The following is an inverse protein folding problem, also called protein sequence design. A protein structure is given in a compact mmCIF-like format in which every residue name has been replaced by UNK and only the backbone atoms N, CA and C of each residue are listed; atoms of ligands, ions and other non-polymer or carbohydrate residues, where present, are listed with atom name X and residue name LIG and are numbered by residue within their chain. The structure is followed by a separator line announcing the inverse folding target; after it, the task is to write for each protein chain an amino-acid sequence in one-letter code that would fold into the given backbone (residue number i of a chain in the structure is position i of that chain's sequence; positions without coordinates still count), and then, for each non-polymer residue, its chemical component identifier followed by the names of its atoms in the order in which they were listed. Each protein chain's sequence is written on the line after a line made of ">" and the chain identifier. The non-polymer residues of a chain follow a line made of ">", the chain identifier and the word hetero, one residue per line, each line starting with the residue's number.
data_IF_793927835320
#
_entry.id   IF_793927835320
#
_cell.length_a   1.000
_cell.length_b   1.000
_cell.length_c   1.000
_cell.angle_alpha   90.00
_cell.angle_beta   90.00
_cell.angle_gamma   90.00
#
_symmetry.space_group_name_H-M   'P 1'
#
loop_
_entity.id
_entity.type
_entity.pdbx_description
1 polymer ?
#
# COMPACT_ATOMS: atom_id res chain seq x y z
N UNK A 1 -16.51 -32.87 17.81
CA UNK A 1 -17.75 -31.99 17.01
C UNK A 1 -18.92 -32.08 17.79
N UNK A 2 -19.00 -31.70 19.56
CA UNK A 2 -20.33 -32.05 20.12
C UNK A 2 -21.30 -30.87 19.42
N UNK A 3 -22.21 -31.61 19.19
CA UNK A 3 -23.71 -30.65 19.08
C UNK A 3 -24.00 -29.87 19.98
N UNK A 4 -23.75 -28.64 20.15
CA UNK A 4 -24.18 -27.31 21.44
C UNK A 4 -25.41 -27.25 20.55
N UNK A 5 -26.19 -27.56 21.97
CA UNK A 5 -27.38 -27.37 22.13
C UNK A 5 -28.48 -25.97 21.34
N UNK A 6 -28.82 -25.97 20.17
CA UNK A 6 -29.89 -24.62 19.74
C UNK A 6 -30.32 -24.13 20.57
N UNK A 7 -30.41 -24.47 21.85
CA UNK A 7 -30.81 -23.40 23.21
C UNK A 7 -30.84 -23.59 24.07
N UNK A 8 -30.26 -22.42 24.65
CA UNK A 8 -29.80 -21.98 26.16
C UNK A 8 -31.09 -21.30 26.95
N UNK A 9 -30.77 -22.09 28.35
CA UNK A 9 -32.01 -21.18 29.31
C UNK A 9 -30.88 -20.32 29.99
N UNK A 10 -31.26 -19.07 30.27
CA UNK A 10 -30.81 -17.89 31.10
C UNK A 10 -31.44 -18.14 32.17
N UNK A 11 -31.66 -18.48 33.07
CA UNK A 11 -32.57 -18.66 34.57
C UNK A 11 -32.40 -17.38 35.06
N UNK A 12 -33.37 -16.30 35.02
CA UNK A 12 -33.27 -14.84 35.15
C UNK A 12 -33.59 -15.71 37.10
N UNK A 13 -32.78 -15.32 38.07
CA UNK A 13 -33.03 -15.32 39.08
C UNK A 13 -34.27 -14.79 40.25
N UNK A 14 -34.60 -13.93 39.63
CA UNK A 14 -35.89 -13.40 39.98
C UNK A 14 -37.66 -12.73 39.09
N UNK A 15 -36.80 -13.04 37.72
CA UNK A 15 -38.05 -12.99 36.46
C UNK A 15 -38.27 -14.20 35.50
N UNK A 16 -39.47 -14.10 34.81
CA UNK A 16 -39.84 -14.97 34.08
C UNK A 16 -38.32 -15.70 33.44
N UNK A 17 -38.68 -17.35 33.01
CA UNK A 17 -37.19 -18.01 32.31
C UNK A 17 -37.21 -17.09 31.22
N UNK A 18 -35.70 -16.95 30.56
CA UNK A 18 -35.36 -16.23 29.06
C UNK A 18 -34.79 -17.50 28.29
N UNK A 19 -35.81 -17.75 27.56
CA UNK A 19 -34.94 -19.02 26.39
C UNK A 19 -34.57 -18.42 25.21
N UNK A 20 -33.02 -18.32 25.01
CA UNK A 20 -32.27 -18.18 24.33
C UNK A 20 -32.37 -19.44 22.92
N UNK A 21 -32.81 -18.96 21.40
CA UNK A 21 -32.72 -19.77 20.54
C UNK A 21 -31.32 -19.78 19.07
N UNK A 22 -30.84 -20.13 19.09
CA UNK A 22 -30.13 -19.89 17.97
C UNK A 22 -30.67 -20.34 16.87
N UNK A 23 -30.83 -21.22 16.52
CA UNK A 23 -31.72 -21.61 15.37
C UNK A 23 -32.89 -20.73 14.79
N UNK A 24 -32.88 -19.89 13.70
CA UNK A 24 -33.95 -19.20 12.57
C UNK A 24 -34.95 -19.72 12.53
N UNK A 25 -35.02 -20.66 12.05
CA UNK A 25 -36.02 -21.64 11.93
C UNK A 25 -37.11 -21.98 13.24
N UNK A 26 -36.29 -22.44 14.59
CA UNK A 26 -37.22 -22.93 15.32
C UNK A 26 -37.73 -21.48 15.89
N UNK A 27 -36.97 -20.40 15.89
CA UNK A 27 -37.33 -18.82 16.26
C UNK A 27 -38.80 -18.89 15.67
N UNK A 28 -38.77 -18.72 14.60
CA UNK A 28 -39.94 -18.54 13.69
C UNK A 28 -40.71 -19.66 13.74
N UNK A 29 -40.70 -20.86 14.08
CA UNK A 29 -41.72 -21.89 14.27
C UNK A 29 -42.34 -21.71 15.81
N UNK A 30 -41.53 -21.15 16.51
CA UNK A 30 -41.85 -20.99 17.97
C UNK A 30 -42.87 -19.33 18.31
N UNK A 31 -42.35 -18.70 16.94
CA UNK A 31 -42.77 -17.53 17.30
C UNK A 31 -44.43 -17.75 16.98
N UNK A 32 -44.62 -18.76 15.66
CA UNK A 32 -45.83 -18.58 14.84
C UNK A 32 -46.83 -19.93 15.44
N UNK A 33 -46.20 -21.02 16.11
CA UNK A 33 -47.26 -22.19 16.60
C UNK A 33 -47.42 -21.93 17.97
N UNK A 34 -46.63 -20.44 18.99
CA UNK A 34 -47.15 -20.87 20.22
C UNK A 34 -46.85 -22.06 21.16
N UNK A 35 -46.20 -23.24 20.60
CA UNK A 35 -46.02 -24.72 21.02
C UNK A 35 -45.00 -24.46 22.30
N UNK A 36 -45.81 -24.43 23.71
CA UNK A 36 -45.09 -24.23 24.81
C UNK A 36 -44.91 -26.27 25.01
N UNK A 37 -45.37 -26.73 25.03
CA UNK A 37 -45.39 -28.15 24.78
C UNK A 37 -43.86 -28.72 24.12
N UNK A 38 -44.12 -28.66 23.28
CA UNK A 38 -42.96 -29.10 22.50
C UNK A 38 -41.35 -28.11 23.32
N UNK A 39 -41.35 -26.55 23.22
CA UNK A 39 -40.44 -25.84 23.88
C UNK A 39 -40.31 -26.65 25.66
N UNK A 40 -41.26 -27.03 26.06
CA UNK A 40 -40.73 -27.80 27.68
C UNK A 40 -40.33 -29.57 27.38
N UNK A 41 -40.63 -29.83 26.25
CA UNK A 41 -39.90 -31.45 25.77
C UNK A 41 -38.27 -30.97 25.45
N UNK A 42 -38.20 -29.75 25.21
CA UNK A 42 -36.77 -29.46 24.37
C UNK A 42 -35.65 -29.19 25.71
N UNK A 43 -36.65 -28.18 26.67
CA UNK A 43 -35.46 -27.55 28.19
C UNK A 43 -37.03 -27.57 29.13
N UNK A 44 -36.38 -28.93 29.69
CA UNK A 44 -37.04 -29.76 31.04
C UNK A 44 -37.21 -28.53 32.45
N UNK A 45 -36.11 -27.69 32.38
CA UNK A 45 -35.83 -26.58 32.96
C UNK A 45 -36.95 -25.38 33.53
N UNK A 46 -38.07 -25.57 32.10
CA UNK A 46 -39.31 -25.22 32.16
C UNK A 46 -40.24 -25.31 32.89
N UNK A 47 -40.21 -26.24 33.17
CA UNK A 47 -41.53 -26.79 34.22
C UNK A 47 -41.81 -26.19 35.70
N UNK A 48 -42.52 -25.46 35.39
CA UNK A 48 -43.52 -24.84 35.99
C UNK A 48 -43.82 -23.58 36.50
N UNK A 49 -42.94 -22.91 35.22
CA UNK A 49 -42.81 -21.23 34.50
C UNK A 49 -44.38 -21.05 34.06
N UNK A 50 -44.51 -19.72 34.02
CA UNK A 50 -46.07 -19.81 33.51
C UNK A 50 -45.52 -19.25 32.05
N UNK A 51 -45.00 -18.56 32.06
CA UNK A 51 -44.49 -18.09 30.61
C UNK A 51 -43.04 -17.66 30.20
N UNK A 52 -42.29 -18.45 29.91
CA UNK A 52 -40.71 -18.18 29.22
C UNK A 52 -40.73 -17.23 28.28
N UNK A 53 -39.94 -16.07 28.16
CA UNK A 53 -39.62 -14.76 27.08
C UNK A 53 -38.54 -15.86 26.06
N UNK A 54 -39.17 -16.00 24.78
CA UNK A 54 -38.46 -16.41 23.90
C UNK A 54 -36.96 -15.35 23.32
N UNK A 55 -35.79 -15.56 23.51
CA UNK A 55 -35.26 -14.48 22.44
C UNK A 55 -34.16 -14.89 21.62
N UNK A 56 -34.44 -15.00 19.91
CA UNK A 56 -33.25 -14.98 19.31
C UNK A 56 -32.23 -14.92 19.22
N UNK A 57 -31.08 -15.74 19.80
CA UNK A 57 -29.78 -15.08 20.21
C UNK A 57 -29.13 -15.37 18.91
N UNK A 58 -28.63 -14.01 18.25
CA UNK A 58 -27.85 -14.38 16.95
C UNK A 58 -26.59 -15.09 17.33
N UNK A 59 -26.48 -16.06 16.76
CA UNK A 59 -25.05 -16.71 16.87
C UNK A 59 -24.19 -15.82 16.44
N UNK A 60 -23.55 -14.94 16.99
CA UNK A 60 -22.11 -14.28 16.64
C UNK A 60 -21.22 -14.97 16.45
N UNK A 61 -20.83 -15.65 15.01
CA UNK A 61 -19.57 -15.97 14.73
C UNK A 61 -18.59 -15.64 15.85
N UNK A 62 -17.63 -17.00 16.08
CA UNK A 62 -16.59 -16.26 16.95
C UNK A 62 -15.61 -15.62 15.90
N UNK A 63 -15.89 -14.25 16.51
CA UNK A 63 -14.86 -13.84 15.75
C UNK A 63 -13.45 -13.63 16.29
N UNK A 64 -12.92 -14.52 15.82
CA UNK A 64 -11.56 -14.69 16.23
C UNK A 64 -10.52 -13.71 16.03
N UNK A 65 -10.55 -13.26 17.93
CA UNK A 65 -10.09 -11.81 17.53
C UNK A 65 -8.48 -11.34 17.40
N UNK A 66 -7.90 -13.02 17.39
CA UNK A 66 -6.50 -12.90 17.01
C UNK A 66 -6.41 -12.99 15.51
N UNK A 67 -7.17 -13.03 14.65
CA UNK A 67 -7.28 -12.87 13.67
C UNK A 67 -7.72 -11.59 12.88
N UNK A 68 -8.91 -10.52 13.84
CA UNK A 68 -8.93 -9.18 13.40
C UNK A 68 -7.79 -8.62 13.74
N UNK A 69 -7.04 -8.48 15.02
CA UNK A 69 -5.71 -7.91 15.46
C UNK A 69 -4.53 -8.09 14.12
N UNK A 70 -4.50 -9.03 14.01
CA UNK A 70 -3.73 -9.23 12.88
C UNK A 70 -3.82 -8.78 11.47
N UNK A 71 -5.08 -8.90 11.05
CA UNK A 71 -5.71 -8.38 9.89
C UNK A 71 -5.16 -6.74 9.66
N UNK A 72 -5.44 -6.44 11.55
CA UNK A 72 -5.61 -5.30 11.78
C UNK A 72 -4.03 -4.62 11.44
N UNK A 73 -3.61 -5.48 12.54
CA UNK A 73 -1.84 -4.82 12.18
C UNK A 73 -1.30 -4.84 10.67
N UNK A 74 -1.66 -6.07 9.74
CA UNK A 74 -1.48 -6.00 8.37
C UNK A 74 -1.65 -4.47 7.65
N UNK A 75 -3.19 -4.10 7.57
CA UNK A 75 -3.28 -3.45 6.82
C UNK A 75 -3.01 -1.78 7.26
N UNK A 76 -2.50 -1.75 8.34
CA UNK A 76 -1.61 -0.94 9.33
C UNK A 76 -0.44 -0.36 8.78
N UNK A 77 0.30 -2.00 8.56
CA UNK A 77 1.65 -1.63 7.97
C UNK A 77 1.64 -1.31 6.50
N UNK A 78 0.72 -1.47 5.94
CA UNK A 78 0.80 -1.16 4.36
C UNK A 78 -0.03 0.52 4.75
N UNK A 79 -0.64 0.99 5.25
CA UNK A 79 -0.97 2.88 5.49
C UNK A 79 0.36 3.01 5.76
N UNK A 80 1.21 2.62 6.38
CA UNK A 80 2.20 3.12 7.02
C UNK A 80 3.70 3.07 5.88
N UNK A 81 3.45 2.06 4.90
CA UNK A 81 4.31 2.38 3.78
C UNK A 81 4.01 2.95 2.57
N UNK A 82 2.51 3.32 2.26
CA UNK A 82 2.08 4.23 1.65
C UNK A 82 2.46 5.32 2.01
N UNK A 83 2.33 5.96 3.23
CA UNK A 83 2.49 7.02 3.62
C UNK A 83 3.97 7.33 3.82
N UNK A 84 5.18 6.21 4.53
CA UNK A 84 6.12 6.49 4.06
C UNK A 84 6.40 6.68 2.13
N UNK A 85 6.45 5.79 1.67
CA UNK A 85 6.46 6.11 -0.11
C UNK A 85 6.22 7.77 -0.20
N UNK A 86 5.01 8.18 0.30
CA UNK A 86 4.58 9.73 -0.10
C UNK A 86 5.73 11.10 0.60
N UNK A 87 6.33 10.43 1.72
CA UNK A 87 6.78 11.39 2.41
C UNK A 87 8.48 11.34 1.72
N UNK A 88 9.04 10.18 1.55
CA UNK A 88 10.54 10.08 0.92
C UNK A 88 9.91 10.33 -0.43
N UNK A 89 8.91 10.08 -1.34
CA UNK A 89 9.09 10.84 -2.82
C UNK A 89 8.99 12.28 -2.75
N UNK A 90 8.33 13.21 -1.89
CA UNK A 90 8.71 14.79 -1.64
C UNK A 90 10.21 15.09 -1.25
N UNK A 91 10.27 14.28 -0.48
CA UNK A 91 11.80 14.44 0.38
C UNK A 91 12.56 14.44 -0.59
N UNK A 92 12.78 13.21 -1.25
CA UNK A 92 13.58 12.76 -2.28
C UNK A 92 13.58 14.19 -3.36
N UNK A 93 12.39 14.05 -3.97
CA UNK A 93 12.35 15.26 -4.91
C UNK A 93 12.90 16.64 -4.57
N UNK A 94 12.54 17.02 -2.97
CA UNK A 94 13.32 18.10 -2.56
C UNK A 94 14.78 17.97 -2.43
N UNK A 95 15.35 16.86 -1.84
CA UNK A 95 16.77 16.97 -1.69
C UNK A 95 17.46 16.86 -3.46
N UNK A 96 17.01 16.08 -4.30
CA UNK A 96 17.30 16.32 -5.43
C UNK A 96 17.26 17.46 -6.03
N UNK A 97 16.47 18.22 -5.93
CA UNK A 97 16.43 20.24 -6.24
C UNK A 97 17.27 20.57 -5.05
N UNK A 98 17.65 20.43 -4.31
CA UNK A 98 18.67 21.61 -3.52
C UNK A 98 19.80 20.36 -3.62
N UNK A 99 20.09 19.51 -4.99
CA UNK A 99 21.30 19.35 -4.68
C UNK A 99 21.86 18.48 -3.57
N UNK A 100 21.25 18.21 -2.67
CA UNK A 100 21.69 17.09 -1.47
C UNK A 100 21.97 15.26 -2.36
N UNK A 101 22.60 15.36 -3.05
CA UNK A 101 22.50 14.13 -4.06
C UNK A 101 22.73 13.21 -3.38
N UNK A 102 23.46 13.18 -2.21
CA UNK A 102 23.85 11.85 -1.34
C UNK A 102 22.18 11.51 -0.88
N UNK A 103 21.73 12.79 -0.36
CA UNK A 103 20.47 12.18 0.23
C UNK A 103 19.13 11.92 -0.58
N UNK A 104 19.06 12.88 -1.72
CA UNK A 104 18.35 11.59 -3.02
C UNK A 104 18.43 10.76 -3.00
N UNK A 105 19.97 10.26 -3.19
CA UNK A 105 19.96 8.95 -3.80
C UNK A 105 19.43 7.89 -2.38
N UNK A 106 20.04 8.15 -1.16
CA UNK A 106 19.53 7.56 0.05
C UNK A 106 17.88 7.53 -0.25
N UNK A 107 17.06 8.38 -0.32
CA UNK A 107 15.36 8.28 -0.07
C UNK A 107 15.35 7.22 -1.19
N UNK A 108 15.70 7.57 -2.63
CA UNK A 108 15.38 6.73 -3.69
C UNK A 108 15.74 5.01 -3.50
N UNK A 109 16.51 4.94 -2.64
CA UNK A 109 17.20 3.32 -1.95
C UNK A 109 15.57 3.30 -1.06
N UNK A 110 15.52 3.72 -0.13
CA UNK A 110 14.46 3.88 0.43
C UNK A 110 13.26 3.50 -0.08
N UNK A 111 12.74 4.26 -0.94
CA UNK A 111 11.68 4.37 -1.84
C UNK A 111 11.54 2.93 -2.83
N UNK A 112 12.71 2.52 -3.20
CA UNK A 112 13.01 0.74 -3.21
C UNK A 112 12.44 0.02 -2.51
N UNK A 113 12.98 -0.05 -1.64
CA UNK A 113 12.58 -0.81 -0.29
C UNK A 113 11.03 -0.84 0.05
N UNK A 114 10.61 0.43 0.35
CA UNK A 114 8.99 0.39 0.24
C UNK A 114 8.20 -0.32 -0.46
N UNK A 115 8.62 -0.11 -2.30
CA UNK A 115 7.94 -0.59 -3.49
C UNK A 115 8.74 -1.78 -3.68
N UNK A 116 8.77 -2.72 -2.69
CA UNK A 116 9.11 -4.37 -2.61
C UNK A 116 8.19 -4.36 -1.43
N UNK A 117 8.04 -3.65 -0.64
CA UNK A 117 7.28 -4.15 0.71
C UNK A 117 5.71 -3.84 0.21
N UNK A 118 5.18 -3.04 -0.69
CA UNK A 118 4.42 -2.89 -1.38
C UNK A 118 3.92 -3.76 -2.28
N UNK A 119 4.76 -4.17 -3.00
CA UNK A 119 4.58 -5.56 -4.30
C UNK A 119 4.51 -4.99 -5.48
N UNK A 120 5.13 -3.34 -5.68
CA UNK A 120 4.82 -2.63 -6.70
C UNK A 120 5.85 -2.56 -7.37
N UNK A 121 5.43 -3.52 -8.94
CA UNK A 121 7.16 -3.91 -9.37
C UNK A 121 7.52 -2.35 -10.08
N UNK A 122 6.04 -1.24 -10.43
CA UNK A 122 6.28 -0.29 -11.40
C UNK A 122 7.28 0.96 -10.73
N UNK A 123 6.49 1.10 -9.35
CA UNK A 123 6.94 2.21 -8.74
C UNK A 123 8.46 1.49 -8.69
N UNK A 124 9.03 0.41 -8.25
CA UNK A 124 10.42 -0.12 -8.25
C UNK A 124 11.12 0.55 -9.35
N UNK A 125 10.65 0.11 -10.25
CA UNK A 125 11.46 0.51 -11.71
C UNK A 125 11.21 2.27 -11.80
N UNK A 126 10.02 2.50 -11.45
CA UNK A 126 10.53 4.65 -11.57
C UNK A 126 11.51 5.03 -10.52
N UNK A 127 11.44 4.06 -9.49
CA UNK A 127 12.52 4.84 -8.21
C UNK A 127 13.94 4.40 -9.01
N UNK A 128 14.15 3.45 -9.45
CA UNK A 128 15.67 2.96 -10.15
C UNK A 128 15.92 3.60 -11.36
N UNK A 129 14.57 4.52 -12.20
CA UNK A 129 15.03 5.47 -13.13
C UNK A 129 15.88 6.87 -12.29
N UNK A 130 14.99 7.17 -11.32
CA UNK A 130 15.52 8.66 -10.55
C UNK A 130 16.90 8.22 -10.14
N UNK A 131 17.25 6.87 -9.36
CA UNK A 131 18.74 6.88 -9.52
C UNK A 131 19.51 7.26 -11.04
N UNK A 132 19.08 6.75 -12.11
CA UNK A 132 19.77 7.37 -13.48
C UNK A 132 20.01 8.43 -13.44
N UNK A 133 18.69 9.13 -13.16
CA UNK A 133 18.75 10.84 -13.10
C UNK A 133 19.91 11.62 -12.12
N UNK A 134 20.24 11.00 -10.79
CA UNK A 134 21.52 11.06 -9.69
C UNK A 134 22.42 10.72 -10.65
N UNK A 135 22.32 9.55 -11.37
CA UNK A 135 24.21 9.89 -11.98
C UNK A 135 24.56 10.53 -13.01
N UNK A 136 23.27 10.83 -13.66
CA UNK A 136 23.23 12.00 -14.62
C UNK A 136 24.33 13.38 -13.98
N UNK A 137 23.17 13.31 -12.95
CA UNK A 137 23.29 14.99 -12.09
C UNK A 137 25.33 14.56 -11.38
N UNK A 138 25.81 13.89 -11.48
CA UNK A 138 26.91 13.45 -10.96
C UNK A 138 27.85 12.87 -11.99
N UNK A 139 27.96 13.34 -13.21
CA UNK A 139 28.16 13.31 -14.64
C UNK A 139 28.75 11.59 -14.59
N UNK A 140 28.00 10.54 -14.42
CA UNK A 140 28.07 8.66 -14.54
C UNK A 140 27.17 8.41 -15.63
N UNK A 141 27.42 8.90 -16.45
CA UNK A 141 26.44 8.45 -17.56
C UNK A 141 26.51 7.09 -18.33
N UNK A 142 27.58 6.35 -18.13
CA UNK A 142 27.76 5.10 -18.41
C UNK A 142 27.01 4.36 -17.45
N UNK A 143 26.95 4.82 -15.81
CA UNK A 143 25.87 4.10 -14.81
C UNK A 143 24.41 4.57 -15.51
N UNK A 144 24.09 5.50 -15.76
CA UNK A 144 23.01 5.74 -16.10
C UNK A 144 22.05 5.63 -17.33
N UNK A 145 23.29 5.41 -18.56
CA UNK A 145 22.81 4.11 -19.59
C UNK A 145 22.64 3.09 -19.08
N UNK A 146 22.89 2.32 -18.02
CA UNK A 146 22.99 1.02 -17.66
C UNK A 146 21.75 0.77 -17.09
N UNK A 147 21.84 1.57 -16.22
CA UNK A 147 20.30 1.21 -15.47
C UNK A 147 18.95 1.54 -16.46
N UNK A 148 18.93 2.88 -17.21
CA UNK A 148 17.63 3.23 -18.24
C UNK A 148 17.52 1.82 -19.45
N UNK A 149 19.12 1.08 -19.62
CA UNK A 149 18.80 0.18 -20.06
C UNK A 149 18.32 -1.47 -20.20
N UNK A 150 18.65 -1.56 -18.27
CA UNK A 150 17.89 -2.52 -17.61
C UNK A 150 16.59 -2.44 -17.20
N UNK A 151 16.11 -1.27 -17.27
CA UNK A 151 14.95 -0.82 -16.77
C UNK A 151 13.80 -0.62 -17.89
N UNK A 152 14.07 -0.50 -18.86
CA UNK A 152 13.39 -0.59 -20.87
C UNK A 152 12.92 -2.20 -20.96
N UNK A 153 13.93 -2.91 -20.72
CA UNK A 153 13.98 -4.35 -21.18
C UNK A 153 12.98 -4.65 -19.48
N UNK A 154 12.63 -3.84 -18.41
CA UNK A 154 11.56 -4.57 -17.36
C UNK A 154 10.30 -4.18 -17.79
N UNK A 155 10.15 -2.65 -18.28
CA UNK A 155 9.35 -2.25 -19.03
C UNK A 155 8.42 -2.98 -20.07
N UNK A 156 9.14 -3.68 -20.73
CA UNK A 156 8.54 -5.02 -21.82
C UNK A 156 7.83 -6.03 -21.14
N UNK A 157 8.90 -6.78 -19.50
CA UNK A 157 8.27 -7.61 -19.20
C UNK A 157 7.10 -7.55 -18.58
N UNK A 158 6.60 -6.40 -18.35
CA UNK A 158 5.68 -5.75 -17.20
C UNK A 158 4.68 -4.99 -17.90
N UNK A 159 5.09 -5.37 -19.52
CA UNK A 159 4.16 -3.97 -20.53
C UNK A 159 3.20 -3.00 -19.96
N UNK A 160 3.82 -2.68 -19.83
CA UNK A 160 3.55 -1.14 -19.09
C UNK A 160 3.93 0.41 -19.53
N UNK A 161 3.13 0.91 -20.39
CA UNK A 161 3.41 1.94 -21.71
C UNK A 161 3.86 2.98 -20.27
N UNK A 162 3.09 3.41 -19.57
CA UNK A 162 3.55 4.44 -18.45
C UNK A 162 5.23 4.15 -18.67
N UNK A 163 5.48 3.16 -17.98
CA UNK A 163 6.96 2.87 -18.07
C UNK A 163 8.33 2.89 -19.28
N UNK A 164 7.44 2.53 -20.06
CA UNK A 164 7.92 3.05 -21.23
C UNK A 164 8.64 4.34 -21.94
N UNK A 165 7.28 5.28 -21.50
CA UNK A 165 7.37 6.69 -21.08
C UNK A 165 8.44 7.41 -20.73
N UNK A 166 8.47 6.84 -19.49
CA UNK A 166 9.31 7.14 -18.14
C UNK A 166 11.49 7.16 -18.85
N UNK A 167 11.05 5.79 -19.18
CA UNK A 167 12.60 5.15 -19.62
C UNK A 167 13.05 5.90 -21.11
N UNK A 168 12.21 6.35 -21.79
CA UNK A 168 12.40 7.28 -23.22
C UNK A 168 12.37 8.63 -22.74
N UNK A 169 11.75 9.17 -21.85
CA UNK A 169 11.92 10.14 -21.11
C UNK A 169 13.80 10.57 -20.70
N UNK A 170 13.75 9.37 -19.65
CA UNK A 170 15.15 9.12 -19.18
C UNK A 170 16.52 9.30 -20.07
N UNK A 171 16.29 8.57 -21.34
CA UNK A 171 17.21 8.22 -22.26
C UNK A 171 17.39 9.90 -23.19
N UNK A 172 16.34 10.35 -23.11
CA UNK A 172 16.60 11.38 -24.07
C UNK A 172 16.90 12.89 -23.22
N UNK A 173 16.66 12.63 -22.24
CA UNK A 173 17.54 13.35 -21.21
C UNK A 173 19.00 13.11 -21.24
N UNK A 174 19.10 12.02 -20.99
CA UNK A 174 20.62 11.24 -21.01
C UNK A 174 21.34 11.44 -22.44
N UNK A 175 21.01 11.70 -23.53
CA UNK A 175 21.82 11.71 -24.87
C UNK A 175 21.67 13.39 -24.76
N UNK A 176 21.01 14.15 -24.45
CA UNK A 176 21.17 15.77 -24.31
C UNK A 176 22.16 16.53 -23.22
N UNK A 177 22.00 15.91 -22.43
CA UNK A 177 23.31 16.02 -21.23
C UNK A 177 24.38 15.64 -21.15
N UNK A 178 24.67 14.25 -22.02
CA UNK A 178 25.74 13.78 -22.52
C UNK A 178 26.13 15.24 -24.05
N UNK A 179 25.65 15.19 -24.56
CA UNK A 179 26.11 15.73 -25.71
C UNK A 179 26.75 17.10 -25.47
N UNK A 180 25.97 17.81 -24.05
CA UNK A 180 26.57 18.88 -23.50
C UNK A 180 27.91 18.83 -22.84
N UNK A 181 27.66 17.52 -22.38
CA UNK A 181 28.97 17.05 -21.27
C UNK A 181 30.33 17.68 -22.00
N UNK A 182 30.06 17.09 -23.91
CA UNK A 182 31.10 16.65 -24.63
C UNK A 182 31.39 18.10 -24.63
N UNK A 183 30.65 19.24 -25.21
CA UNK A 183 30.62 20.12 -25.63
C UNK A 183 30.87 21.24 -24.70
N UNK A 184 30.80 21.19 -23.45
CA UNK A 184 31.62 21.80 -22.73
C UNK A 184 33.35 21.60 -22.25
N UNK A 185 33.97 20.50 -22.85
CA UNK A 185 34.90 19.91 -22.90
C UNK A 185 35.66 20.17 -23.88
N UNK A 186 35.07 20.62 -25.01
CA UNK A 186 35.82 21.34 -26.09
C UNK A 186 35.71 23.26 -26.25
N UNK A 187 35.31 23.67 -25.26
CA UNK A 187 34.99 25.16 -24.96
C UNK A 187 36.47 25.75 -24.42
N UNK A 188 37.41 26.73 -25.45
CA UNK A 188 38.42 27.54 -24.92
C UNK A 188 38.79 28.26 -23.68
N UNK A 189 39.29 28.15 -22.64
CA UNK A 189 39.40 28.81 -21.79
C UNK A 189 38.57 30.32 -21.95
N UNK A 190 37.63 30.48 -21.59
CA UNK A 190 36.71 31.94 -21.14
C UNK A 190 36.37 32.01 -19.89
N UNK A 191 36.80 33.15 -19.61
CA UNK A 191 37.27 33.84 -18.20
C UNK A 191 35.84 32.84 -17.05
N UNK A 192 35.73 32.21 -16.67
CA UNK A 192 34.57 31.29 -15.84
C UNK A 192 34.63 31.44 -14.54
N UNK A 193 35.42 32.61 -14.05
CA UNK A 193 35.41 33.40 -12.62
C UNK A 193 33.79 33.95 -11.95
N UNK A 194 32.65 33.68 -12.72
CA UNK A 194 31.83 34.50 -12.34
C UNK A 194 30.48 32.95 -12.94
N UNK A 195 30.23 32.04 -13.65
CA UNK A 195 29.21 31.20 -13.91
C UNK A 195 29.96 30.10 -13.91
N UNK A 196 29.82 28.35 -12.99
CA UNK A 196 29.80 27.44 -13.83
C UNK A 196 28.65 26.98 -14.12
N UNK A 197 28.47 26.49 -14.93
CA UNK A 197 27.43 26.25 -15.78
C UNK A 197 27.06 24.84 -15.75
N UNK A 198 26.24 24.59 -14.79
CA UNK A 198 26.42 23.77 -13.95
C UNK A 198 24.89 22.60 -14.76
N UNK A 199 25.29 21.30 -15.16
CA UNK A 199 24.72 20.41 -15.93
C UNK A 199 22.98 20.24 -15.51
N UNK A 200 22.56 20.77 -14.58
CA UNK A 200 21.33 21.10 -14.16
C UNK A 200 20.41 22.03 -14.50
N UNK A 201 21.05 23.28 -14.82
CA UNK A 201 20.31 24.87 -15.24
C UNK A 201 20.44 24.67 -16.68
N UNK A 202 19.41 24.19 -17.49
CA UNK A 202 19.26 24.29 -18.97
C UNK A 202 18.61 25.47 -19.17
N UNK A 203 20.06 26.63 -19.26
CA UNK A 203 19.80 27.94 -20.15
C UNK A 203 19.92 27.96 -21.32
N UNK A 204 18.98 27.61 -22.38
CA UNK A 204 18.96 27.70 -23.38
C UNK A 204 19.15 29.05 -23.89
N UNK A 205 20.57 29.54 -24.54
CA UNK A 205 21.18 30.48 -24.83
C UNK A 205 20.13 31.28 -26.23
N UNK A 206 20.03 32.49 -26.54
CA UNK A 206 18.89 32.87 -27.60
C UNK A 206 19.57 32.16 -29.39
N UNK A 207 18.67 31.84 -30.16
CA UNK A 207 19.20 31.80 -31.65
C UNK A 207 19.74 33.10 -32.09
N UNK A 208 20.81 33.50 -32.26
CA UNK A 208 21.28 34.52 -33.10
C UNK A 208 19.61 34.44 -34.84
N UNK A 209 19.15 35.40 -34.94
CA UNK A 209 18.81 35.77 -36.37
C UNK A 209 19.55 36.11 -36.93
#
# INVERSE_FOLDING_TARGET
>A
MAMGSSLRVVDGRKKAPHVCVYDPYLMEYLKNSGDMEYLRRLVPQLEGHSTPTIVFASSRFPLYMSWVYRVTRFTNAVVSLVTANAYISTLGGGYFLCRHLNQAKLMAQLQICVSQGLQDPILTSKCRINLAYGAMAQGKFKRAQRIITDETKRAHILRSEEMHSVCHAAQVYLDKTWDLHQSILVHEPTDTTRVVDEYYRQRVVRKSR
#
